data_IF_237966757453
#
_entry.id   IF_237966757453
#
_cell.length_a   1.000
_cell.length_b   1.000
_cell.length_c   1.000
_cell.angle_alpha   90.00
_cell.angle_beta   90.00
_cell.angle_gamma   90.00
#
_symmetry.space_group_name_H-M   'P 1'
#
loop_
_entity.id
_entity.type
_entity.pdbx_description
1 polymer ?
#
# COMPACT_ATOMS: atom_id res chain seq x y z
N UNK A 1 29.77 6.75 -15.71
CA UNK A 1 28.25 6.35 -15.81
C UNK A 1 28.34 5.06 -14.51
N UNK A 2 26.94 4.89 -14.18
CA UNK A 2 26.62 4.24 -12.95
C UNK A 2 25.86 4.75 -12.42
N UNK A 3 24.91 5.63 -12.48
CA UNK A 3 23.94 5.43 -11.42
C UNK A 3 22.99 4.30 -10.95
N UNK A 4 23.34 3.59 -9.98
CA UNK A 4 22.63 2.56 -9.95
C UNK A 4 21.25 2.90 -9.43
N UNK A 5 20.08 2.59 -9.99
CA UNK A 5 18.82 2.58 -10.13
C UNK A 5 18.55 1.90 -8.67
N UNK A 6 18.73 2.63 -7.71
CA UNK A 6 18.24 2.30 -6.46
C UNK A 6 15.90 2.90 -6.31
N UNK A 7 15.54 1.51 -6.99
CA UNK A 7 14.17 1.60 -6.70
C UNK A 7 13.76 2.52 -5.63
N UNK A 8 12.65 3.29 -6.01
CA UNK A 8 11.54 4.25 -4.68
C UNK A 8 11.52 3.58 -3.42
N UNK A 9 12.08 3.28 -2.85
CA UNK A 9 12.38 2.35 -1.88
C UNK A 9 11.09 3.07 -1.07
N UNK A 10 9.80 2.70 -0.55
CA UNK A 10 9.10 3.12 0.22
C UNK A 10 9.36 2.71 1.62
N UNK A 11 9.15 3.57 3.02
CA UNK A 11 9.85 3.50 3.73
C UNK A 11 8.41 3.43 4.58
N UNK A 12 8.22 2.70 5.74
CA UNK A 12 7.10 3.12 6.88
C UNK A 12 8.06 2.68 8.84
N UNK A 13 7.89 4.03 9.32
CA UNK A 13 8.83 3.56 10.25
C UNK A 13 10.34 2.92 10.29
N UNK A 14 10.92 3.88 9.45
CA UNK A 14 12.52 3.94 8.74
C UNK A 14 12.60 2.14 8.15
N UNK A 15 11.35 0.98 8.21
CA UNK A 15 11.68 -0.30 7.79
C UNK A 15 11.04 0.28 6.45
N UNK A 16 11.58 -0.50 5.44
CA UNK A 16 10.97 -0.76 4.04
C UNK A 16 9.73 -1.75 4.40
N UNK A 17 8.44 -1.08 3.01
CA UNK A 17 7.41 -1.30 2.56
C UNK A 17 7.99 -2.05 1.32
N UNK A 18 7.66 -3.66 1.34
CA UNK A 18 7.30 -4.42 0.14
C UNK A 18 6.38 -4.47 -0.28
N UNK A 19 6.24 -4.64 -1.37
CA UNK A 19 4.81 -6.05 -1.76
C UNK A 19 4.23 -6.98 -1.42
N UNK A 20 2.91 -7.39 -0.70
CA UNK A 20 2.50 -7.94 -0.12
C UNK A 20 2.13 -7.33 1.62
N UNK A 21 2.89 -6.33 1.85
CA UNK A 21 3.10 -5.95 3.33
C UNK A 21 1.45 -5.88 3.96
N UNK A 22 1.36 -5.93 5.21
CA UNK A 22 -0.40 -5.39 5.52
C UNK A 22 0.25 -4.32 6.22
N UNK A 23 -0.83 -3.00 5.82
CA UNK A 23 -0.52 -1.79 6.72
C UNK A 23 -1.96 -1.48 6.97
N UNK A 24 -1.91 -0.41 7.30
CA UNK A 24 -2.93 0.16 8.28
C UNK A 24 -3.09 1.66 7.53
N UNK A 25 -4.28 2.29 6.88
CA UNK A 25 -4.32 3.87 5.72
C UNK A 25 -5.83 4.50 6.84
N UNK A 26 -4.63 5.88 6.75
CA UNK A 26 -5.84 6.76 7.37
C UNK A 26 -6.42 7.01 6.47
N UNK A 27 -7.83 7.07 6.75
CA UNK A 27 -8.96 7.67 6.14
C UNK A 27 -9.76 8.50 7.76
N UNK A 28 -10.70 9.24 6.51
CA UNK A 28 -11.83 9.94 7.44
C UNK A 28 -12.24 9.93 8.28
N UNK A 29 -12.73 8.38 8.52
CA UNK A 29 -13.30 7.53 9.65
C UNK A 29 -12.40 6.82 10.60
N UNK A 30 -11.32 6.52 9.98
CA UNK A 30 -10.45 5.88 10.95
C UNK A 30 -9.53 5.17 10.25
N UNK A 31 -8.83 3.61 10.41
CA UNK A 31 -8.01 3.38 9.83
C UNK A 31 -8.31 2.14 9.16
N UNK A 32 -8.25 1.81 7.81
CA UNK A 32 -8.78 1.07 6.72
C UNK A 32 -6.98 -0.42 6.68
N UNK A 33 -7.13 -1.63 7.48
CA UNK A 33 -6.47 -2.33 7.35
C UNK A 33 -6.04 -2.47 5.59
N UNK A 34 -4.84 -3.15 4.99
CA UNK A 34 -5.15 -3.36 3.79
C UNK A 34 -3.46 -4.43 3.32
N UNK A 35 -3.17 -3.91 1.73
CA UNK A 35 -2.33 -5.21 1.61
C UNK A 35 -1.55 -3.40 1.32
N UNK A 36 -0.45 -3.51 0.78
CA UNK A 36 0.14 -2.87 0.16
C UNK A 36 0.87 -3.34 -1.10
N UNK A 37 1.12 -3.02 -2.12
CA UNK A 37 1.73 -3.42 -3.18
C UNK A 37 2.27 -2.18 -3.92
N UNK A 38 4.06 -2.68 -4.63
CA UNK A 38 4.87 -1.61 -5.07
C UNK A 38 5.54 -2.57 -6.37
N UNK A 39 4.92 -2.11 -7.91
CA UNK A 39 5.88 -3.05 -8.24
C UNK A 39 7.68 -2.73 -8.18
N UNK A 40 8.25 -3.35 -7.70
CA UNK A 40 9.65 -2.89 -7.34
C UNK A 40 10.64 -2.92 -8.95
N UNK A 41 10.18 -3.26 -9.51
CA UNK A 41 11.08 -3.25 -11.19
C UNK A 41 10.64 -2.10 -12.26
N UNK A 42 9.24 -2.09 -11.96
CA UNK A 42 8.63 -1.19 -12.99
C UNK A 42 8.52 0.30 -12.87
N UNK A 43 8.47 1.15 -11.53
CA UNK A 43 8.33 2.23 -11.23
C UNK A 43 6.50 2.54 -11.49
N UNK A 44 5.78 1.38 -10.69
CA UNK A 44 4.19 1.18 -10.40
C UNK A 44 4.45 1.92 -9.26
N UNK A 45 2.84 3.16 -9.34
CA UNK A 45 2.20 3.58 -8.33
C UNK A 45 2.56 2.63 -7.20
N UNK A 46 3.00 3.16 -6.00
CA UNK A 46 1.78 2.31 -4.60
C UNK A 46 0.89 1.84 -4.61
N UNK A 47 -0.10 0.98 -4.77
CA UNK A 47 -1.43 0.72 -4.64
C UNK A 47 -1.59 -0.15 -3.00
N UNK A 48 -2.60 0.19 -2.70
CA UNK A 48 -3.29 0.18 -1.66
C UNK A 48 -4.64 -0.97 -2.02
N UNK A 49 -4.44 -2.29 -1.56
CA UNK A 49 -5.80 -3.36 -1.63
C UNK A 49 -6.31 -3.56 -0.28
N UNK A 50 -7.75 -3.37 -0.72
CA UNK A 50 -8.53 -3.80 0.73
C UNK A 50 -9.89 -4.28 0.71
N UNK A 51 -10.08 -5.28 1.07
CA UNK A 51 -11.90 -6.29 1.12
C UNK A 51 -12.63 -5.26 1.92
N UNK A 52 -13.74 -5.48 0.76
CA UNK A 52 -15.27 -5.08 1.35
C UNK A 52 -15.97 -6.45 1.20
N UNK A 53 -16.40 -6.66 2.77
CA UNK A 53 -17.20 -8.11 2.90
C UNK A 53 -18.77 -6.93 2.14
N UNK A 54 -19.67 -7.82 1.73
CA UNK A 54 -21.00 -7.74 1.11
C UNK A 54 -21.85 -8.60 1.35
N UNK A 55 -23.13 -8.19 1.83
CA UNK A 55 -24.23 -9.38 2.20
C UNK A 55 -24.52 -10.24 0.92
N UNK A 56 -24.99 -11.32 1.84
CA UNK A 56 -24.66 -12.99 1.60
C UNK A 56 -23.77 -13.66 1.38
N UNK A 57 -22.45 -13.12 2.35
CA UNK A 57 -20.75 -13.52 2.07
C UNK A 57 -19.79 -13.32 1.20
N UNK A 58 -20.45 -12.78 0.47
CA UNK A 58 -19.48 -12.00 -0.74
C UNK A 58 -18.87 -11.18 0.15
N UNK A 59 -17.44 -10.56 -0.96
CA UNK A 59 -16.26 -10.42 -0.39
C UNK A 59 -15.92 -9.10 -2.23
N UNK A 60 -15.95 -8.22 -1.85
CA UNK A 60 -14.99 -7.26 -2.99
C UNK A 60 -14.05 -6.90 -3.13
N UNK A 61 -12.89 -6.77 -3.62
CA UNK A 61 -11.54 -6.44 -3.34
C UNK A 61 -11.88 -4.99 -4.45
N UNK A 62 -11.35 -4.28 -3.43
CA UNK A 62 -10.77 -2.78 -3.78
C UNK A 62 -9.55 -2.39 -3.75
N UNK A 63 -8.92 -1.28 -4.57
CA UNK A 63 -7.73 -0.63 -4.69
C UNK A 63 -7.92 0.67 -4.90
N UNK A 64 -7.05 1.35 -4.47
CA UNK A 64 -6.37 2.61 -4.93
C UNK A 64 -5.52 3.18 -5.08
N UNK A 65 -4.70 3.88 -5.29
CA UNK A 65 -3.17 4.13 -5.74
C UNK A 65 -3.00 5.31 -4.75
N UNK A 66 -1.75 4.55 -3.90
CA UNK A 66 -1.47 5.52 -2.48
C UNK A 66 -1.19 7.03 -3.47
N UNK A 67 -1.62 7.47 -2.54
CA UNK A 67 -1.13 9.68 -2.80
C UNK A 67 -0.20 9.50 -2.06
N UNK A 68 0.23 10.82 -2.97
CA UNK A 68 1.58 11.29 -1.91
C UNK A 68 1.20 12.12 -0.56
N UNK A 69 2.22 11.39 0.27
CA UNK A 69 1.81 11.89 1.46
C UNK A 69 0.90 11.48 2.39
N UNK A 70 0.34 10.11 1.22
CA UNK A 70 -0.86 9.01 2.67
C UNK A 70 -0.05 9.04 3.49
N UNK A 71 -1.05 8.88 4.78
CA UNK A 71 -0.61 8.47 6.55
C UNK A 71 -0.60 6.79 6.53
N UNK A 72 0.32 6.18 6.53
CA UNK A 72 0.22 4.88 6.73
C UNK A 72 0.69 3.96 8.07
N UNK A 73 0.79 3.29 8.54
CA UNK A 73 1.38 2.44 9.65
C UNK A 73 1.21 1.09 9.81
N UNK A 74 1.94 0.20 10.58
CA UNK A 74 1.67 -1.22 10.97
C UNK A 74 0.57 -1.21 11.95
N UNK A 75 -0.29 -2.76 11.78
CA UNK A 75 -1.00 -3.62 12.16
C UNK A 75 -0.91 -3.18 13.99
#
# INVERSE_FOLDING_TARGET
MGRAQGSDRWLLDDRPLSGGDIVQLCCSGGWLTGRFECDSGTGGAPTFYFSIELGAGRVEQQKLILPEGALLRRP
#
